data_IF_182716497921
#
_entry.id   IF_182716497921
#
_cell.length_a   1.000
_cell.length_b   1.000
_cell.length_c   1.000
_cell.angle_alpha   90.00
_cell.angle_beta   90.00
_cell.angle_gamma   90.00
#
_symmetry.space_group_name_H-M   'P 1'
#
loop_
_entity.id
_entity.type
_entity.pdbx_description
1 polymer ?
#
# COMPACT_ATOMS: atom_id res chain seq x y z
N UNK A 1 -1.73 -2.36 -17.29
CA UNK A 1 -3.24 -2.03 -17.50
C UNK A 1 -3.19 -0.49 -18.12
N UNK A 2 -2.13 0.46 -17.68
CA UNK A 2 -2.65 2.21 -17.39
C UNK A 2 -2.32 2.21 -18.66
N UNK A 3 -0.74 2.14 -19.15
CA UNK A 3 0.03 2.31 -20.11
C UNK A 3 -0.48 1.55 -21.61
N UNK A 4 -0.99 1.16 -21.60
CA UNK A 4 -2.12 0.64 -22.80
C UNK A 4 -3.30 1.35 -22.78
N UNK A 5 -3.84 1.76 -22.24
CA UNK A 5 -5.07 2.47 -22.02
C UNK A 5 -4.82 4.28 -22.69
N UNK A 6 -3.10 4.55 -22.15
CA UNK A 6 -2.91 5.91 -22.25
C UNK A 6 -2.65 5.83 -23.93
N UNK A 7 -1.73 4.66 -23.90
CA UNK A 7 -1.27 4.64 -25.50
C UNK A 7 -2.28 4.78 -26.47
N UNK A 8 -3.39 4.42 -25.95
CA UNK A 8 -4.89 4.14 -26.97
C UNK A 8 -5.19 5.24 -27.30
N UNK A 9 -5.49 6.28 -25.95
CA UNK A 9 -5.57 7.73 -26.11
C UNK A 9 -4.52 8.70 -26.81
N UNK A 10 -3.49 8.35 -27.37
CA UNK A 10 -2.59 8.97 -27.81
C UNK A 10 -1.89 9.83 -26.59
N UNK A 11 -1.57 9.14 -25.49
CA UNK A 11 -1.00 9.66 -24.04
C UNK A 11 -0.24 8.89 -23.51
N UNK A 12 1.10 9.77 -23.36
CA UNK A 12 2.18 8.81 -22.54
C UNK A 12 2.36 9.13 -21.38
N UNK A 13 2.85 8.19 -20.42
CA UNK A 13 2.95 8.15 -18.92
C UNK A 13 5.04 8.30 -19.21
N UNK A 14 5.39 8.82 -18.45
CA UNK A 14 6.85 9.38 -17.93
C UNK A 14 7.28 9.15 -16.63
N UNK A 15 8.21 8.20 -16.21
CA UNK A 15 8.88 8.27 -14.84
C UNK A 15 9.86 9.56 -14.87
N UNK A 16 9.58 9.91 -14.02
CA UNK A 16 10.32 11.26 -13.71
C UNK A 16 11.46 10.86 -13.20
N UNK A 17 11.18 9.72 -12.14
CA UNK A 17 11.88 9.95 -10.91
C UNK A 17 11.80 8.03 -10.49
N UNK A 18 12.53 6.86 -11.13
CA UNK A 18 12.21 5.66 -10.87
C UNK A 18 12.90 4.98 -9.24
N UNK A 19 13.47 5.73 -8.37
CA UNK A 19 14.02 5.75 -6.83
C UNK A 19 12.73 5.97 -5.95
N UNK A 20 12.19 6.86 -6.26
CA UNK A 20 10.95 7.00 -5.55
C UNK A 20 10.06 5.99 -5.23
N UNK A 21 9.93 4.06 -4.94
CA UNK A 21 9.18 3.53 -5.08
C UNK A 21 9.40 3.21 -3.66
N UNK A 22 10.42 3.47 -3.14
CA UNK A 22 10.89 2.49 -1.32
C UNK A 22 10.16 3.46 -0.12
N UNK A 23 9.89 4.57 -1.00
CA UNK A 23 10.15 5.79 0.86
C UNK A 23 8.71 5.41 1.51
N UNK A 24 7.64 5.35 0.82
CA UNK A 24 6.35 4.67 1.71
C UNK A 24 5.61 3.50 1.47
N UNK A 25 6.38 2.49 1.21
CA UNK A 25 5.78 1.20 0.40
C UNK A 25 5.65 0.55 1.82
N UNK A 26 6.01 0.84 3.09
CA UNK A 26 5.51 0.35 4.37
C UNK A 26 4.49 0.52 4.73
N UNK A 27 3.65 2.03 4.42
CA UNK A 27 2.14 3.02 4.40
C UNK A 27 1.22 2.30 3.60
N UNK A 28 1.99 2.20 2.54
CA UNK A 28 1.17 1.60 1.45
C UNK A 28 0.22 0.26 1.61
N UNK A 29 1.33 -0.83 2.02
CA UNK A 29 1.50 -2.07 2.74
C UNK A 29 0.57 -1.91 3.84
N UNK A 30 0.14 -1.15 4.99
CA UNK A 30 -0.20 -1.02 5.92
C UNK A 30 -1.92 -0.35 5.62
N UNK A 31 -2.05 0.57 4.45
CA UNK A 31 -3.61 0.88 4.30
C UNK A 31 -4.08 -0.02 3.58
N UNK A 32 -3.25 -0.85 2.58
CA UNK A 32 -4.07 -2.38 2.23
C UNK A 32 -4.63 -3.04 3.16
N UNK A 33 -3.65 -3.57 3.96
CA UNK A 33 -4.14 -4.44 4.76
C UNK A 33 -5.27 -4.09 5.43
N UNK A 34 -4.74 -3.03 6.66
CA UNK A 34 -6.17 -2.49 6.58
C UNK A 34 -7.74 -2.48 6.36
N UNK A 35 -7.36 -2.08 5.00
CA UNK A 35 -8.68 -1.98 4.13
C UNK A 35 -9.03 -3.19 3.74
N UNK A 36 -8.20 -4.54 3.54
CA UNK A 36 -9.04 -5.75 3.72
C UNK A 36 -9.14 -6.66 4.90
N UNK A 37 -8.55 -6.36 6.18
CA UNK A 37 -8.97 -6.63 7.41
C UNK A 37 -10.43 -5.96 7.84
N UNK A 38 -10.58 -5.06 6.95
CA UNK A 38 -11.64 -4.12 7.86
C UNK A 38 -13.49 -4.80 7.14
N UNK A 39 -12.67 -5.41 5.73
CA UNK A 39 -13.62 -6.03 4.82
C UNK A 39 -13.81 -7.48 5.41
N UNK A 40 -12.73 -8.36 5.75
CA UNK A 40 -12.95 -9.60 6.44
C UNK A 40 -13.64 -10.06 7.46
N UNK A 41 -13.00 -8.70 8.61
CA UNK A 41 -13.50 -9.21 9.71
C UNK A 41 -14.54 -8.27 10.22
N UNK A 42 -15.12 -7.34 9.34
CA UNK A 42 -16.14 -6.61 9.64
C UNK A 42 -15.37 -5.04 11.10
N UNK A 43 -15.70 -3.85 10.53
CA UNK A 43 -15.09 -2.77 11.07
C UNK A 43 -14.51 -2.63 12.04
N UNK A 44 -14.64 -3.64 13.37
CA UNK A 44 -14.43 -3.24 14.69
C UNK A 44 -13.30 -4.32 15.60
N UNK A 45 -13.25 -5.43 14.92
CA UNK A 45 -12.53 -6.29 15.62
C UNK A 45 -11.27 -6.41 15.12
N UNK A 46 -11.10 -6.06 13.82
CA UNK A 46 -10.04 -5.95 13.07
C UNK A 46 -9.18 -5.09 13.29
N UNK A 47 -9.53 -3.63 13.36
CA UNK A 47 -9.32 -2.42 12.84
C UNK A 47 -7.96 -2.37 14.00
N UNK A 48 -7.86 -2.82 15.43
CA UNK A 48 -7.05 -2.69 16.83
C UNK A 48 -5.99 -3.70 16.43
N UNK A 49 -6.70 -5.29 15.98
CA UNK A 49 -5.43 -6.06 16.02
C UNK A 49 -4.19 -5.40 14.68
N UNK A 50 -4.93 -4.76 14.07
CA UNK A 50 -3.77 -5.02 12.42
C UNK A 50 -3.06 -3.92 13.06
N UNK A 51 -4.03 -2.82 13.63
CA UNK A 51 -3.11 -1.63 13.86
C UNK A 51 -1.25 -2.05 14.87
N UNK A 52 -2.02 -3.29 15.74
CA UNK A 52 -0.73 -2.96 16.91
C UNK A 52 0.03 -4.02 16.08
N UNK A 53 -0.55 -5.08 15.00
CA UNK A 53 0.83 -6.27 14.23
C UNK A 53 1.40 -4.86 13.22
N UNK A 54 1.16 -4.03 12.78
CA UNK A 54 1.62 -3.04 11.58
C UNK A 54 2.24 -2.52 12.61
N UNK A 55 2.24 -1.57 13.94
CA UNK A 55 3.05 -0.79 14.29
C UNK A 55 4.28 -1.95 15.02
N UNK A 56 4.12 -3.23 15.56
CA UNK A 56 4.99 -3.69 15.48
C UNK A 56 6.20 -4.17 14.67
N UNK A 57 5.60 -4.64 12.97
CA UNK A 57 6.04 -4.79 12.17
C UNK A 57 6.92 -3.26 11.52
N UNK A 58 6.30 -2.07 11.85
CA UNK A 58 6.96 -1.12 11.25
C UNK A 58 8.05 -0.70 12.54
N UNK A 59 8.05 -0.99 13.54
CA UNK A 59 9.08 -0.58 15.05
C UNK A 59 10.35 -1.67 15.00
N UNK A 60 9.88 -2.63 14.35
CA UNK A 60 10.97 -3.74 14.16
C UNK A 60 11.52 -4.11 12.54
N UNK A 61 12.27 -3.05 12.09
CA UNK A 61 13.25 -3.85 10.94
C UNK A 61 14.33 -4.83 12.01
N UNK A 62 14.76 -6.19 10.72
CA UNK A 62 15.14 -7.26 11.88
C UNK A 62 16.59 -6.88 12.41
N UNK A 63 16.44 -7.60 13.62
CA UNK A 63 17.80 -7.84 13.91
C UNK A 63 18.16 -9.43 13.47
#
# INVERSE_FOLDING_TARGET
MLKAVLSAQGRRLLVVDPAGVDDDLVRDVCEVLMSLCARLYGRSAAADRVCRVVEAACEGGPV
#
